data_IF_960597987136
#
_entry.id   IF_960597987136
#
_cell.length_a   1.000
_cell.length_b   1.000
_cell.length_c   1.000
_cell.angle_alpha   90.00
_cell.angle_beta   90.00
_cell.angle_gamma   90.00
#
_symmetry.space_group_name_H-M   'P 1'
#
loop_
_entity.id
_entity.type
_entity.pdbx_description
1 polymer ?
#
# COMPACT_ATOMS: atom_id res chain seq x y z
N UNK A 1 20.14 23.59 -1.37
CA UNK A 1 19.55 22.93 -2.36
C UNK A 1 18.52 24.16 -2.69
N UNK A 2 18.31 24.42 -3.90
CA UNK A 2 17.73 24.95 -4.74
C UNK A 2 16.50 25.01 -4.53
N UNK A 3 15.34 26.26 -4.20
CA UNK A 3 14.07 25.57 -3.59
C UNK A 3 13.61 26.02 -5.07
N UNK A 4 13.77 26.53 -5.69
CA UNK A 4 12.90 26.68 -7.01
C UNK A 4 13.47 25.23 -7.96
N UNK A 5 14.24 24.53 -7.87
CA UNK A 5 15.01 23.58 -8.20
C UNK A 5 13.54 21.96 -7.81
N UNK A 6 13.69 22.57 -6.43
CA UNK A 6 12.50 21.50 -5.49
C UNK A 6 10.80 21.81 -5.95
N UNK A 7 10.56 22.96 -6.09
CA UNK A 7 9.65 23.11 -6.53
C UNK A 7 9.04 23.10 -8.27
N UNK A 8 10.18 23.05 -9.16
CA UNK A 8 10.16 22.34 -10.30
C UNK A 8 9.79 21.03 -9.98
N UNK A 9 10.71 19.96 -9.09
CA UNK A 9 10.54 18.75 -9.00
C UNK A 9 8.93 18.03 -8.45
N UNK A 10 8.58 18.86 -7.59
CA UNK A 10 7.18 18.23 -7.04
C UNK A 10 6.20 19.08 -7.75
N UNK A 11 6.16 19.71 -8.58
CA UNK A 11 5.25 20.09 -10.11
C UNK A 11 5.36 19.01 -10.52
N UNK A 12 6.20 18.41 -11.28
CA UNK A 12 6.60 17.54 -11.95
C UNK A 12 6.49 16.22 -11.60
N UNK A 13 6.37 15.65 -10.47
CA UNK A 13 5.58 14.49 -9.81
C UNK A 13 4.30 14.68 -9.43
N UNK A 14 4.12 16.14 -9.27
CA UNK A 14 2.54 15.89 -8.97
C UNK A 14 1.87 15.60 -10.51
N UNK A 15 2.34 16.28 -11.46
CA UNK A 15 1.64 15.58 -12.66
C UNK A 15 2.15 14.31 -13.34
N UNK A 16 2.87 13.82 -13.23
CA UNK A 16 3.19 12.32 -13.49
C UNK A 16 2.53 11.54 -12.61
N UNK A 17 2.26 11.47 -11.35
CA UNK A 17 1.44 10.89 -10.64
C UNK A 17 0.24 11.00 -11.12
N UNK A 18 -0.46 11.99 -11.30
CA UNK A 18 -1.41 12.25 -12.16
C UNK A 18 -1.76 11.84 -13.41
N UNK A 19 -0.95 11.48 -14.16
CA UNK A 19 -0.88 11.07 -15.40
C UNK A 19 -1.00 9.33 -15.30
N UNK A 20 -0.31 8.95 -14.18
CA UNK A 20 -0.15 7.43 -14.05
C UNK A 20 -1.47 7.20 -13.11
N UNK A 21 -2.25 7.75 -12.31
CA UNK A 21 -3.49 7.69 -11.80
C UNK A 21 -4.91 7.65 -12.87
N UNK A 22 -4.65 8.35 -13.72
CA UNK A 22 -5.58 9.02 -15.50
C UNK A 22 -5.37 7.18 -15.85
N UNK A 23 -4.23 6.53 -16.05
CA UNK A 23 -3.84 5.16 -16.62
C UNK A 23 -4.66 4.58 -16.16
N UNK A 24 -4.40 4.42 -14.32
CA UNK A 24 -4.77 3.12 -13.88
C UNK A 24 -6.40 3.08 -13.58
N UNK A 25 -7.02 4.59 -13.59
CA UNK A 25 -8.33 4.61 -13.78
C UNK A 25 -9.07 4.13 -15.30
N UNK A 26 -8.57 4.16 -15.97
CA UNK A 26 -8.99 4.05 -17.63
C UNK A 26 -8.69 2.34 -17.43
N UNK A 27 -8.04 1.60 -16.52
CA UNK A 27 -8.06 0.28 -16.57
C UNK A 27 -8.72 -0.15 -15.73
N UNK A 28 -8.94 0.50 -14.37
CA UNK A 28 -10.03 0.07 -13.02
C UNK A 28 -11.45 -0.59 -13.15
N UNK A 29 -11.64 -1.72 -12.40
CA UNK A 29 -12.82 -2.33 -13.02
C UNK A 29 -12.94 -2.82 -14.30
N UNK A 30 -12.19 -3.15 -15.11
CA UNK A 30 -12.01 -3.43 -16.61
C UNK A 30 -11.38 -4.88 -16.39
N UNK A 31 -12.14 -6.40 -17.12
CA UNK A 31 -11.23 -6.87 -17.46
C UNK A 31 -9.43 -7.00 -17.88
N UNK A 32 -8.78 -7.59 -17.24
CA UNK A 32 -6.66 -7.44 -17.49
C UNK A 32 -6.70 -8.80 -17.61
N UNK A 33 -5.85 -8.73 -18.59
CA UNK A 33 -4.51 -9.86 -18.21
C UNK A 33 -3.64 -9.55 -16.64
N UNK A 34 -3.92 -10.81 -16.41
CA UNK A 34 -3.04 -10.81 -14.99
C UNK A 34 -1.91 -11.93 -14.90
N UNK A 35 -0.31 -11.52 -14.80
CA UNK A 35 0.40 -11.77 -14.42
C UNK A 35 0.80 -12.27 -13.18
N UNK A 36 1.31 -12.94 -12.99
CA UNK A 36 2.05 -13.25 -11.38
C UNK A 36 3.77 -13.47 -11.09
N UNK A 37 4.26 -13.07 -10.58
CA UNK A 37 5.87 -12.66 -10.22
C UNK A 37 6.16 -13.71 -9.63
N UNK A 38 4.96 -14.64 -8.94
CA UNK A 38 5.48 -15.97 -7.93
C UNK A 38 4.37 -17.08 -8.12
N UNK A 39 5.42 -18.15 -8.55
CA UNK A 39 4.29 -19.64 -8.37
C UNK A 39 3.00 -19.60 -7.34
N UNK A 40 3.15 -19.06 -6.16
CA UNK A 40 2.28 -19.17 -5.09
C UNK A 40 0.62 -18.07 -5.47
N UNK A 41 0.82 -17.56 -6.20
CA UNK A 41 0.01 -16.29 -7.01
C UNK A 41 -0.15 -15.10 -6.27
N UNK A 42 0.74 -14.92 -5.33
CA UNK A 42 0.30 -13.46 -4.19
C UNK A 42 1.22 -12.21 -4.47
N UNK A 43 2.04 -12.41 -5.48
CA UNK A 43 2.32 -11.15 -6.03
C UNK A 43 1.90 -10.72 -7.40
N UNK A 44 0.95 -10.08 -8.25
CA UNK A 44 0.45 -10.28 -8.84
C UNK A 44 1.02 -8.56 -9.83
N UNK A 45 0.66 -8.84 -10.84
CA UNK A 45 1.47 -7.58 -11.71
C UNK A 45 0.33 -7.52 -13.10
N UNK A 46 -0.07 -6.51 -13.51
CA UNK A 46 -0.84 -6.16 -14.71
C UNK A 46 -0.42 -5.55 -15.54
N UNK A 47 -1.37 -5.74 -17.05
CA UNK A 47 -0.80 -5.06 -17.66
C UNK A 47 -0.72 -2.96 -17.24
N UNK A 48 -2.17 -2.77 -16.38
CA UNK A 48 -2.37 -1.08 -15.87
C UNK A 48 -0.60 -1.20 -14.88
N UNK A 49 -0.30 -1.84 -14.44
CA UNK A 49 1.01 -1.73 -13.44
C UNK A 49 1.98 -1.25 -14.33
N UNK A 50 2.14 -2.24 -15.51
CA UNK A 50 3.72 -1.80 -16.85
C UNK A 50 3.62 -0.81 -17.07
N UNK A 51 2.05 -0.77 -17.67
CA UNK A 51 1.87 0.81 -18.53
C UNK A 51 1.62 2.15 -18.21
N UNK A 52 1.26 1.84 -16.64
CA UNK A 52 2.14 3.23 -15.21
C UNK A 52 3.25 3.05 -15.01
N UNK A 53 3.66 2.39 -14.84
CA UNK A 53 5.43 2.18 -14.77
C UNK A 53 6.29 2.70 -16.16
N UNK A 54 5.81 2.40 -17.42
CA UNK A 54 6.35 3.15 -18.46
C UNK A 54 5.76 4.69 -18.73
N UNK A 55 5.09 5.18 -18.76
CA UNK A 55 4.72 6.22 -18.59
C UNK A 55 5.55 7.01 -17.51
N UNK A 56 5.81 6.73 -16.69
CA UNK A 56 6.51 7.73 -15.36
C UNK A 56 7.69 7.47 -15.99
N UNK A 57 8.53 6.50 -16.32
CA UNK A 57 9.69 6.17 -16.83
C UNK A 57 10.34 7.09 -18.09
N UNK A 58 9.04 6.78 -19.10
CA UNK A 58 9.21 8.30 -20.36
C UNK A 58 9.43 9.59 -20.01
N UNK A 59 8.31 9.81 -19.19
CA UNK A 59 8.36 11.49 -18.29
C UNK A 59 9.22 11.76 -17.77
N UNK A 60 9.91 10.80 -16.59
CA UNK A 60 11.29 11.21 -15.81
C UNK A 60 12.29 10.98 -16.77
N UNK A 61 12.54 10.40 -17.64
CA UNK A 61 13.87 10.11 -18.53
C UNK A 61 13.88 11.52 -19.51
N UNK A 62 12.96 11.53 -20.13
CA UNK A 62 12.74 13.30 -21.13
C UNK A 62 12.65 14.56 -20.42
N UNK A 63 12.56 14.62 -18.97
CA UNK A 63 12.65 16.00 -17.82
C UNK A 63 13.57 16.02 -17.51
N UNK A 64 14.59 14.70 -16.74
CA UNK A 64 15.66 14.46 -15.80
C UNK A 64 16.92 13.30 -16.47
N UNK A 65 17.22 13.26 -17.30
CA UNK A 65 18.22 12.48 -18.13
C UNK A 65 19.02 11.92 -17.26
N UNK A 66 19.77 12.73 -16.15
CA UNK A 66 20.80 12.09 -15.29
C UNK A 66 20.44 11.88 -14.27
N UNK A 67 18.90 11.67 -13.82
CA UNK A 67 18.64 11.01 -12.66
C UNK A 67 17.97 9.29 -12.68
N UNK A 68 18.77 8.79 -11.81
CA UNK A 68 18.13 7.38 -11.49
C UNK A 68 16.82 7.02 -11.16
N UNK A 69 16.39 5.99 -11.48
CA UNK A 69 15.14 5.39 -11.50
C UNK A 69 15.19 4.18 -10.46
N UNK A 70 14.29 3.90 -9.79
CA UNK A 70 14.28 2.50 -9.13
C UNK A 70 12.75 2.24 -8.73
N UNK A 71 11.93 1.19 -9.83
CA UNK A 71 11.28 0.94 -10.03
C UNK A 71 10.62 -0.82 -9.44
N UNK A 72 9.73 -0.90 -9.00
CA UNK A 72 8.72 -1.99 -7.90
C UNK A 72 9.26 -2.97 -9.57
N UNK A 73 8.90 -2.80 -10.77
CA UNK A 73 8.67 -3.50 -11.84
C UNK A 73 10.19 -3.60 -12.71
N UNK A 74 11.05 -3.09 -12.16
CA UNK A 74 12.51 -2.57 -13.04
C UNK A 74 13.30 -4.14 -12.22
N UNK A 75 13.76 -4.84 -13.22
CA UNK A 75 14.62 -5.87 -13.07
C UNK A 75 16.14 -5.48 -13.44
N UNK A 76 16.26 -4.31 -13.72
CA UNK A 76 17.62 -3.76 -14.48
C UNK A 76 18.63 -3.55 -13.04
N UNK A 77 19.70 -3.89 -13.11
CA UNK A 77 20.61 -3.94 -11.82
C UNK A 77 22.05 -2.75 -11.93
N UNK A 78 21.31 -1.65 -11.06
CA UNK A 78 22.37 -0.04 -11.83
C UNK A 78 23.44 0.38 -10.37
N UNK A 79 24.47 0.06 -10.50
CA UNK A 79 25.68 -0.06 -9.73
C UNK A 79 25.70 1.37 -9.64
N UNK A 80 25.39 2.44 -9.83
CA UNK A 80 25.48 3.74 -10.38
C UNK A 80 24.76 4.39 -9.18
N UNK A 81 25.46 5.43 -8.82
CA UNK A 81 24.95 6.67 -8.00
C UNK A 81 24.65 7.81 -8.22
N UNK A 82 23.56 7.83 -8.71
CA UNK A 82 23.20 9.25 -8.78
C UNK A 82 23.00 10.29 -7.86
N UNK A 83 22.85 11.40 -8.24
CA UNK A 83 22.56 12.93 -7.13
C UNK A 83 21.28 12.51 -6.84
N UNK A 84 20.62 12.11 -7.88
CA UNK A 84 18.78 12.23 -7.67
C UNK A 84 18.55 10.76 -8.40
N UNK A 85 17.43 9.83 -7.23
CA UNK A 85 16.49 9.04 -7.57
C UNK A 85 15.32 9.18 -7.38
N UNK A 86 14.40 8.45 -8.19
CA UNK A 86 13.40 8.22 -8.46
C UNK A 86 12.59 7.18 -8.20
N UNK A 87 12.11 7.09 -6.92
CA UNK A 87 11.69 5.69 -6.42
C UNK A 87 10.14 5.22 -6.82
N UNK A 88 9.65 4.57 -7.46
CA UNK A 88 8.57 4.26 -8.20
C UNK A 88 7.47 2.91 -8.22
N UNK A 89 6.48 2.97 -7.32
CA UNK A 89 5.64 2.36 -6.99
C UNK A 89 4.47 2.69 -8.08
N UNK A 90 4.06 2.14 -9.52
CA UNK A 90 3.44 2.21 -10.33
C UNK A 90 1.57 2.07 -9.59
N UNK A 91 1.59 0.62 -9.37
CA UNK A 91 0.11 0.67 -8.13
C UNK A 91 0.56 0.01 -7.52
N UNK A 92 0.57 0.55 -5.81
CA UNK A 92 0.70 -0.16 -4.62
C UNK A 92 -0.75 -0.59 -4.27
N UNK A 93 -1.09 -1.86 -4.40
CA UNK A 93 -2.28 -2.60 -4.06
C UNK A 93 -3.25 -3.09 -5.00
N UNK A 94 -1.96 -3.81 -5.85
CA UNK A 94 -2.35 -4.67 -7.17
C UNK A 94 -3.63 -5.09 -6.80
N UNK A 95 -3.48 -6.05 -5.80
CA UNK A 95 -4.92 -6.95 -4.88
C UNK A 95 -6.07 -6.02 -5.11
N UNK A 96 -6.23 -4.83 -4.36
CA UNK A 96 -7.82 -4.00 -4.17
C UNK A 96 -8.11 -3.84 -5.62
N UNK A 97 -6.58 -3.51 -6.20
CA UNK A 97 -6.82 -2.74 -8.01
C UNK A 97 -7.84 -3.86 -9.01
N UNK A 98 -7.72 -5.33 -8.56
CA UNK A 98 -7.93 -6.48 -8.75
C UNK A 98 -9.35 -6.65 -8.71
N UNK A 99 -9.34 -6.14 -7.32
CA UNK A 99 -10.69 -6.86 -6.90
C UNK A 99 -11.52 -5.73 -7.01
N UNK A 100 -11.69 -4.26 -7.23
CA UNK A 100 -12.49 -3.53 -7.95
C UNK A 100 -12.24 -2.76 -6.58
N UNK A 101 -11.68 -2.56 -5.37
CA UNK A 101 -11.87 -2.10 -4.76
C UNK A 101 -10.42 -0.68 -4.04
N UNK A 102 -11.15 0.64 -4.39
CA UNK A 102 -10.72 1.71 -4.75
C UNK A 102 -9.46 2.26 -3.46
N UNK A 103 -9.05 1.06 -3.27
CA UNK A 103 -8.03 1.23 -2.15
C UNK A 103 -6.81 1.05 -2.67
N UNK A 104 -5.92 1.85 -3.22
CA UNK A 104 -4.46 1.71 -3.95
C UNK A 104 -3.69 2.80 -4.07
N UNK A 105 -2.35 3.16 -4.89
CA UNK A 105 -2.22 4.57 -5.54
C UNK A 105 -0.83 4.31 -6.51
N UNK A 106 -0.91 5.31 -6.89
CA UNK A 106 0.71 4.72 -7.75
C UNK A 106 1.39 6.44 -6.98
N UNK A 107 2.60 6.02 -6.55
CA UNK A 107 3.64 6.63 -5.64
C UNK A 107 4.83 6.90 -6.21
N UNK A 108 5.27 8.10 -6.13
CA UNK A 108 6.57 8.63 -6.55
C UNK A 108 6.89 9.66 -5.68
N UNK A 109 8.17 8.72 -4.68
CA UNK A 109 9.37 9.25 -4.08
C UNK A 109 10.75 10.22 -4.83
N UNK A 110 10.97 11.21 -4.83
CA UNK A 110 12.74 12.12 -5.34
C UNK A 110 13.46 12.00 -4.28
N UNK A 111 14.46 11.03 -4.27
CA UNK A 111 15.99 11.33 -3.60
C UNK A 111 16.84 11.69 -3.81
N UNK A 112 17.49 12.57 -3.41
CA UNK A 112 18.88 13.56 -3.08
C UNK A 112 19.74 12.29 -1.99
N UNK A 113 20.60 12.03 -2.58
CA UNK A 113 21.82 11.06 -2.18
C UNK A 113 20.82 10.10 -0.95
N UNK A 114 19.89 9.28 -1.61
CA UNK A 114 19.05 8.65 -0.61
C UNK A 114 17.82 9.08 0.17
N UNK A 115 18.46 11.10 0.38
CA UNK A 115 17.01 11.51 1.41
C UNK A 115 15.89 11.88 0.48
N UNK A 116 14.60 11.54 1.10
CA UNK A 116 13.47 12.37 0.39
C UNK A 116 13.50 13.61 0.39
N UNK A 117 13.24 14.24 -0.87
CA UNK A 117 13.15 15.68 -1.11
C UNK A 117 11.69 16.32 -1.83
N UNK A 118 11.35 15.07 -3.05
CA UNK A 118 9.82 15.74 -2.89
C UNK A 118 9.38 14.28 -3.26
N UNK A 119 7.69 14.02 -2.94
CA UNK A 119 6.75 13.19 -3.28
C UNK A 119 5.88 13.57 -3.61
N UNK A 120 4.97 12.52 -4.63
CA UNK A 120 3.62 12.46 -4.94
C UNK A 120 2.84 11.27 -5.32
N UNK A 121 1.57 11.20 -4.31
CA UNK A 121 1.20 10.09 -4.67
C UNK A 121 -0.33 10.62 -5.20
N UNK A 122 -0.96 9.97 -6.53
CA UNK A 122 -1.67 9.42 -6.82
C UNK A 122 -3.21 8.77 -5.94
N UNK A 123 -4.01 9.51 -5.55
CA UNK A 123 -5.38 8.51 -4.47
C UNK A 123 -6.41 8.35 -5.40
N UNK A 124 -7.24 7.39 -5.81
CA UNK A 124 -8.57 7.48 -6.44
C UNK A 124 -9.39 7.99 -5.34
N UNK A 125 -10.35 8.68 -5.61
CA UNK A 125 -11.49 9.11 -5.45
C UNK A 125 -12.46 8.19 -5.16
N UNK A 126 -13.93 8.35 -4.80
CA UNK A 126 -14.75 7.18 -4.31
C UNK A 126 -16.00 7.57 -5.38
N UNK A 127 -15.95 8.82 -6.47
CA UNK A 127 -16.20 9.10 -7.18
C UNK A 127 -15.71 8.25 -8.87
N UNK A 128 -16.81 8.01 -9.50
CA UNK A 128 -15.93 6.91 -10.84
C UNK A 128 -14.80 8.05 -11.47
N UNK A 129 -13.68 7.40 -11.94
CA UNK A 129 -12.66 8.61 -12.96
C UNK A 129 -11.88 9.69 -12.18
N UNK A 130 -12.67 10.00 -10.70
CA UNK A 130 -12.13 11.08 -9.64
C UNK A 130 -10.53 10.36 -9.09
N UNK A 131 -9.64 11.33 -8.39
CA UNK A 131 -8.75 10.99 -7.70
C UNK A 131 -7.85 12.79 -7.33
N UNK A 132 -6.84 12.51 -6.87
CA UNK A 132 -6.57 13.28 -5.56
C UNK A 132 -4.77 13.01 -5.92
N UNK A 133 -3.77 14.06 -5.93
CA UNK A 133 -2.26 14.04 -5.61
C UNK A 133 -2.09 14.53 -4.37
N UNK A 134 -1.45 13.82 -3.74
CA UNK A 134 -0.76 14.16 -2.28
C UNK A 134 0.27 14.07 -2.82
N UNK A 135 1.19 15.17 -2.36
CA UNK A 135 2.53 15.88 -2.74
C UNK A 135 3.01 16.91 -1.74
N UNK A 136 4.40 16.51 -1.37
CA UNK A 136 5.29 17.32 -0.90
C UNK A 136 6.60 17.57 -0.99
N UNK A 137 7.44 18.73 -0.66
CA UNK A 137 8.38 18.97 -1.22
C UNK A 137 9.12 18.93 0.40
N UNK A 138 10.85 18.77 0.60
CA UNK A 138 11.41 18.88 1.93
C UNK A 138 11.49 20.49 2.10
N UNK A 139 10.97 20.87 3.37
CA UNK A 139 10.47 22.43 3.95
C UNK A 139 9.52 22.90 3.62
N UNK A 140 8.23 22.10 2.32
CA UNK A 140 7.81 23.07 1.67
C UNK A 140 5.76 22.80 2.15
N UNK A 141 6.15 21.45 3.33
CA UNK A 141 4.64 21.39 3.94
C UNK A 141 4.37 20.17 2.91
N UNK A 142 2.97 19.61 3.00
CA UNK A 142 2.28 18.32 2.61
C UNK A 142 0.91 19.10 2.12
N UNK A 143 0.29 18.74 0.56
CA UNK A 143 -0.69 19.03 0.25
C UNK A 143 -1.73 17.44 -0.39
N UNK A 144 -2.71 18.02 -0.53
CA UNK A 144 -3.69 17.24 -0.98
C UNK A 144 -4.13 17.98 -2.10
N UNK A 145 -3.71 18.24 -3.77
CA UNK A 145 -3.80 19.06 -4.82
C UNK A 145 -3.58 20.39 -3.94
N UNK A 146 -4.78 21.35 -3.37
CA UNK A 146 -4.56 22.86 -3.23
C UNK A 146 -4.67 22.45 -1.49
N UNK A 147 -5.05 21.64 -1.06
CA UNK A 147 -5.32 21.74 0.52
C UNK A 147 -4.17 20.72 1.04
N UNK A 148 -3.80 21.81 2.11
CA UNK A 148 -2.80 21.73 3.00
C UNK A 148 -2.74 20.22 3.82
N UNK A 149 -2.14 19.57 4.07
CA UNK A 149 -2.25 18.17 5.19
C UNK A 149 -1.78 18.90 6.88
N UNK A 150 -2.44 18.02 7.58
CA UNK A 150 -1.53 17.68 9.02
C UNK A 150 -2.33 16.70 9.21
N UNK A 151 -0.77 15.91 10.33
CA UNK A 151 -1.09 15.18 10.89
C UNK A 151 -2.55 15.04 11.84
N UNK A 152 -2.60 14.36 12.56
CA UNK A 152 -3.09 14.01 14.34
C UNK A 152 -2.40 14.84 15.15
N UNK A 153 -2.54 15.44 16.28
CA UNK A 153 -1.98 16.10 17.48
C UNK A 153 -1.86 15.18 18.35
N UNK A 154 -2.87 14.43 18.34
CA UNK A 154 -2.97 12.97 19.71
C UNK A 154 -1.76 12.70 20.33
N UNK A 155 -1.28 12.33 21.33
CA UNK A 155 0.43 12.36 21.82
C UNK A 155 0.18 10.70 22.30
N UNK A 156 -1.04 10.48 22.19
CA UNK A 156 -1.58 8.76 22.27
C UNK A 156 -2.23 7.99 21.95
N UNK A 157 -2.49 6.85 21.17
CA UNK A 157 -3.51 6.09 20.60
C UNK A 157 -5.02 6.74 21.47
N UNK A 158 -5.87 6.63 20.40
CA UNK A 158 -6.97 7.24 20.71
C UNK A 158 -8.08 6.37 20.23
N UNK A 159 -9.05 5.54 20.80
CA UNK A 159 -9.97 4.50 20.76
C UNK A 159 -11.26 4.95 19.34
N UNK A 160 -11.24 5.81 19.40
CA UNK A 160 -12.40 6.61 18.27
C UNK A 160 -11.53 6.57 16.77
N UNK A 161 -10.27 6.44 16.70
CA UNK A 161 -9.15 6.72 15.32
C UNK A 161 -9.06 5.44 14.70
N UNK A 162 -8.31 5.72 13.13
CA UNK A 162 -8.23 4.81 12.91
C UNK A 162 -6.82 4.51 12.78
N UNK A 163 -6.68 3.35 12.88
CA UNK A 163 -5.12 2.78 12.79
C UNK A 163 -4.61 2.12 11.49
N UNK A 164 -3.67 2.03 10.90
CA UNK A 164 -3.27 1.63 9.79
C UNK A 164 -2.33 0.27 10.35
N UNK A 165 -2.66 -1.19 9.98
CA UNK A 165 -2.13 -2.56 10.66
C UNK A 165 -2.02 -3.20 9.94
N UNK A 166 -0.74 -4.28 9.77
CA UNK A 166 -0.94 -5.27 8.73
C UNK A 166 -1.89 -6.49 9.16
N UNK A 167 -2.59 -7.07 8.41
CA UNK A 167 -3.57 -8.27 8.69
C UNK A 167 -3.52 -9.28 9.74
N UNK A 168 -1.65 -9.54 9.90
CA UNK A 168 -1.20 -10.45 10.86
C UNK A 168 -0.94 -9.62 12.16
N UNK A 169 -1.07 -8.49 12.07
CA UNK A 169 -0.03 -7.68 13.28
C UNK A 169 -0.06 -8.46 14.70
N UNK A 170 -1.27 -8.99 15.09
CA UNK A 170 -1.74 -9.50 16.38
C UNK A 170 -0.54 -11.02 16.52
N UNK A 171 -0.46 -11.42 15.62
CA UNK A 171 0.37 -12.68 15.31
C UNK A 171 2.22 -12.30 15.34
N UNK A 172 2.25 -11.07 14.80
CA UNK A 172 3.66 -11.14 14.69
C UNK A 172 4.07 -9.65 15.39
N UNK A 173 3.37 -9.16 16.36
CA UNK A 173 3.77 -8.19 17.32
C UNK A 173 2.81 -8.60 18.76
N UNK A 174 4.02 -8.19 19.83
CA UNK A 174 3.53 -7.93 21.04
C UNK A 174 3.70 -6.46 21.73
N UNK A 175 2.39 -5.87 22.31
CA UNK A 175 2.19 -4.77 22.88
C UNK A 175 2.32 -5.02 24.22
N UNK A 176 2.88 -3.91 24.73
CA UNK A 176 3.34 -3.80 26.20
C UNK A 176 2.14 -2.46 26.83
N UNK A 177 2.11 -2.35 28.06
CA UNK A 177 1.40 -1.37 28.76
C UNK A 177 -0.35 -1.01 28.40
N UNK A 178 -0.99 -2.33 27.87
CA UNK A 178 -2.02 -1.70 27.66
C UNK A 178 -2.34 -1.09 25.96
N UNK A 179 -1.07 -1.06 25.02
CA UNK A 179 -1.62 -0.30 23.80
C UNK A 179 -2.34 -1.45 22.97
N UNK A 180 -2.37 -2.55 23.22
CA UNK A 180 -3.28 -3.42 22.27
C UNK A 180 -4.76 -2.73 22.40
N UNK A 181 -5.47 -2.61 23.57
CA UNK A 181 -6.59 -1.65 23.87
C UNK A 181 -6.87 -0.71 23.23
N UNK A 182 -5.52 0.47 23.12
CA UNK A 182 -5.94 1.41 22.82
C UNK A 182 -5.66 2.38 21.51
N UNK A 183 -5.23 1.14 20.25
CA UNK A 183 -5.08 0.95 18.90
C UNK A 183 -5.62 1.76 18.21
N UNK A 184 -7.14 1.70 18.61
CA UNK A 184 -8.18 2.28 17.99
C UNK A 184 -8.79 1.53 17.19
N UNK A 185 -9.54 1.93 16.16
CA UNK A 185 -10.12 0.98 14.92
C UNK A 185 -9.15 0.67 14.03
N UNK A 186 -8.46 -0.72 14.01
CA UNK A 186 -7.30 -1.31 13.61
C UNK A 186 -8.18 -1.67 11.95
N UNK A 187 -7.38 -1.29 10.90
CA UNK A 187 -7.56 -1.49 9.22
C UNK A 187 -6.51 -1.95 8.98
N UNK A 188 -6.04 -3.02 7.58
CA UNK A 188 -5.67 -3.46 6.96
C UNK A 188 -6.17 -3.02 5.55
N UNK A 189 -5.40 -1.89 4.59
CA UNK A 189 -6.68 -1.68 3.69
C UNK A 189 -5.46 -2.09 2.71
N UNK A 190 -4.23 -2.73 2.79
CA UNK A 190 -3.13 -3.12 1.55
C UNK A 190 -3.17 -2.29 0.58
N UNK A 191 -2.52 -1.49 0.83
CA UNK A 191 -1.99 -0.02 0.39
C UNK A 191 -0.97 0.56 0.88
N UNK A 192 0.06 0.53 1.34
CA UNK A 192 1.15 1.26 2.10
C UNK A 192 1.07 2.61 1.89
N UNK A 193 1.32 3.06 0.48
CA UNK A 193 1.34 4.43 -0.12
C UNK A 193 -0.35 4.92 0.48
N UNK A 194 -1.40 4.20 0.21
CA UNK A 194 -2.26 5.09 0.46
C UNK A 194 -2.69 4.67 1.95
N UNK A 195 -2.28 4.10 2.60
CA UNK A 195 -2.17 4.31 4.29
C UNK A 195 -1.65 5.53 4.91
N UNK A 196 -0.15 5.38 3.98
CA UNK A 196 0.46 6.76 4.40
C UNK A 196 -0.16 8.19 4.46
N UNK A 197 -0.79 7.87 2.90
CA UNK A 197 -1.51 9.31 2.48
C UNK A 197 -2.44 9.58 3.90
N UNK A 198 -3.11 8.71 4.02
CA UNK A 198 -4.02 8.94 4.81
C UNK A 198 -4.13 9.22 6.17
N UNK A 199 -2.41 8.72 6.72
CA UNK A 199 -2.10 9.43 7.68
C UNK A 199 -1.83 11.07 7.75
N UNK A 200 -1.17 10.74 6.85
CA UNK A 200 -0.39 12.66 6.46
C UNK A 200 -1.42 13.74 6.07
N UNK A 201 -3.01 13.10 6.26
CA UNK A 201 -4.22 14.14 6.54
C UNK A 201 -4.85 13.75 7.60
N UNK A 202 -4.39 12.89 8.63
CA UNK A 202 -5.04 12.70 9.83
C UNK A 202 -6.25 11.38 10.01
N UNK A 203 -6.45 11.14 8.71
CA UNK A 203 -8.00 10.12 8.54
C UNK A 203 -7.46 9.20 9.23
N UNK A 204 -5.98 8.42 9.11
CA UNK A 204 -5.60 7.62 10.58
C UNK A 204 -4.85 8.15 11.23
N UNK A 205 -4.63 7.95 12.53
CA UNK A 205 -3.60 8.48 13.62
C UNK A 205 -2.49 8.04 13.35
N UNK A 206 -1.80 6.31 12.86
CA UNK A 206 -1.02 5.96 12.83
C UNK A 206 -0.97 5.24 11.93
N UNK A 207 -0.18 5.01 10.89
CA UNK A 207 0.18 3.34 10.13
C UNK A 207 1.17 2.69 10.52
N UNK A 208 1.34 1.24 10.52
CA UNK A 208 3.05 0.37 10.76
C UNK A 208 2.74 -0.73 10.09
N UNK A 209 4.09 -0.92 9.04
CA UNK A 209 4.21 -1.28 8.62
C UNK A 209 5.59 -2.54 8.77
N UNK A 210 5.39 -4.24 8.44
CA UNK A 210 6.64 -4.89 8.83
C UNK A 210 8.08 -4.90 8.18
N UNK A 211 8.14 -5.28 6.95
CA UNK A 211 8.62 -4.97 6.01
C UNK A 211 9.41 -4.55 4.79
N UNK A 212 8.18 -3.06 4.58
CA UNK A 212 8.08 -2.59 3.14
C UNK A 212 9.23 -2.45 2.29
N UNK A 213 8.68 -2.32 0.94
CA UNK A 213 10.11 -2.05 -0.16
C UNK A 213 10.42 -0.56 0.33
N UNK A 214 11.02 -0.02 -0.56
CA UNK A 214 11.52 1.56 -0.55
C UNK A 214 10.26 2.30 -1.06
N UNK A 215 10.24 1.49 -2.57
CA UNK A 215 9.17 2.02 -3.37
C UNK A 215 7.77 2.52 -2.44
N UNK A 216 7.29 1.53 -1.65
CA UNK A 216 6.35 1.68 -0.98
C UNK A 216 5.94 2.96 0.02
N UNK A 217 7.57 2.83 0.57
CA UNK A 217 7.51 3.90 1.70
C UNK A 217 8.18 5.64 1.25
N UNK A 218 8.56 5.67 0.23
CA UNK A 218 9.87 6.70 0.15
C UNK A 218 8.80 8.12 -0.35
N UNK A 219 8.03 8.09 -1.11
CA UNK A 219 6.92 9.06 -1.13
C UNK A 219 5.84 9.62 0.37
N UNK A 220 5.53 8.71 0.59
CA UNK A 220 4.82 8.81 1.66
C UNK A 220 5.36 9.10 2.99
N UNK A 221 6.80 8.41 2.95
CA UNK A 221 7.25 8.46 4.37
C UNK A 221 7.72 10.82 4.41
N UNK A 222 7.98 11.19 3.27
CA UNK A 222 7.97 12.59 3.23
C UNK A 222 6.68 13.24 3.16
N UNK A 223 6.08 12.75 2.37
CA UNK A 223 4.25 13.36 3.00
C UNK A 223 4.11 13.56 4.48
N UNK A 224 4.12 12.28 5.08
CA UNK A 224 3.79 12.19 6.77
C UNK A 224 4.65 13.06 7.49
N UNK A 225 6.39 13.28 7.34
CA UNK A 225 7.19 14.51 7.68
C UNK A 225 6.75 16.11 7.81
N UNK A 226 6.58 16.26 6.09
CA UNK A 226 6.11 17.57 5.72
C UNK A 226 4.45 17.73 6.76
N UNK A 227 3.65 16.95 6.69
CA UNK A 227 2.46 16.98 7.36
C UNK A 227 2.66 16.93 8.88
N UNK A 228 3.83 17.15 9.21
CA UNK A 228 4.08 17.71 10.73
C UNK A 228 4.01 16.59 11.74
N UNK A 229 3.83 15.27 10.85
CA UNK A 229 4.38 14.02 11.68
C UNK A 229 5.83 13.53 11.42
N UNK A 230 5.91 12.22 12.25
CA UNK A 230 7.32 11.60 12.05
C UNK A 230 6.95 10.25 11.49
N UNK A 231 7.97 9.93 10.72
CA UNK A 231 8.23 8.19 10.17
C UNK A 231 9.69 7.60 10.97
N UNK A 232 9.41 6.57 12.11
CA UNK A 232 10.32 6.28 12.17
C UNK A 232 10.94 4.56 11.71
N UNK A 233 12.20 4.38 11.90
CA UNK A 233 12.04 3.00 11.00
C UNK A 233 13.25 2.07 11.97
N UNK A 234 13.07 0.49 11.86
CA UNK A 234 14.19 -0.01 12.47
C UNK A 234 14.69 -1.42 11.65
N UNK A 235 15.26 -1.37 11.06
CA UNK A 235 15.75 -3.02 10.11
C UNK A 235 16.46 -3.85 10.92
N UNK A 236 16.88 -3.59 12.20
CA UNK A 236 16.97 -5.02 13.01
C UNK A 236 15.67 -5.30 13.94
N UNK A 237 15.31 -6.91 13.63
CA UNK A 237 14.41 -7.28 14.88
C UNK A 237 14.84 -6.96 16.69
N UNK A 238 13.21 -5.88 16.84
CA UNK A 238 13.82 -5.70 18.00
C UNK A 238 14.79 -4.83 18.19
N UNK A 239 15.28 -3.84 17.65
CA UNK A 239 16.57 -3.02 17.69
C UNK A 239 15.47 -1.70 17.82
N UNK A 240 16.38 -0.80 18.62
CA UNK A 240 15.51 0.03 18.27
C UNK A 240 14.84 1.61 17.35
N UNK A 241 13.88 1.68 17.47
CA UNK A 241 13.27 3.12 16.15
C UNK A 241 14.36 4.38 16.24
N UNK A 242 14.13 4.50 15.29
CA UNK A 242 15.35 5.69 14.16
C UNK A 242 14.24 6.62 13.64
N UNK A 243 14.23 7.92 13.81
CA UNK A 243 14.07 8.67 12.39
C UNK A 243 14.16 8.41 11.20
N UNK A 244 13.25 8.11 10.27
CA UNK A 244 13.53 7.58 8.60
C UNK A 244 14.19 9.24 8.22
N UNK A 245 15.12 9.20 8.03
CA UNK A 245 15.93 10.15 7.75
C UNK A 245 16.06 10.03 6.18
N UNK A 246 16.90 8.56 5.81
CA UNK A 246 16.57 8.66 4.22
C UNK A 246 17.08 6.98 4.16
N UNK A 247 17.36 6.64 3.44
CA UNK A 247 17.16 5.43 2.22
C UNK A 247 18.90 4.91 2.25
N UNK A 248 19.80 3.98 3.14
CA UNK A 248 20.97 3.77 2.62
C UNK A 248 22.19 5.17 2.59
N UNK A 249 22.12 6.44 3.36
CA UNK A 249 22.53 7.05 3.32
C UNK A 249 23.86 7.20 3.22
N UNK A 250 24.58 5.53 3.66
CA UNK A 250 25.94 5.64 3.26
C UNK A 250 26.45 5.12 2.29
N UNK A 251 26.06 4.16 1.32
CA UNK A 251 25.60 4.06 0.04
C UNK A 251 24.42 4.19 -0.79
N UNK A 252 24.27 5.10 -1.52
CA UNK A 252 22.60 5.29 -1.90
C UNK A 252 22.73 4.69 -3.43
N UNK A 253 23.62 3.63 -3.87
CA UNK A 253 23.35 3.51 -5.09
C UNK A 253 22.07 2.89 -5.70
N UNK A 254 21.24 2.66 -6.76
CA UNK A 254 20.31 2.13 -7.35
C UNK A 254 19.69 0.97 -6.83
N UNK A 255 20.91 0.12 -6.54
CA UNK A 255 20.71 -1.51 -6.32
C UNK A 255 20.99 -1.55 -4.29
N UNK A 256 21.19 -0.47 -3.96
CA UNK A 256 21.50 -0.60 -2.56
C UNK A 256 19.76 0.19 -2.27
N UNK A 257 19.15 1.11 -2.77
CA UNK A 257 17.79 1.74 -2.45
C UNK A 257 16.80 0.53 -2.58
N UNK A 258 16.65 -0.07 -3.54
CA UNK A 258 16.02 -1.67 -3.98
C UNK A 258 16.24 -2.52 -3.18
N UNK A 259 17.38 -2.76 -2.41
CA UNK A 259 17.14 -3.90 -1.24
C UNK A 259 16.58 -3.07 0.22
N UNK A 260 16.58 -2.10 -0.37
CA UNK A 260 16.43 -1.43 1.34
C UNK A 260 14.89 -2.49 1.83
N UNK A 261 15.18 -2.80 3.54
CA UNK A 261 13.75 -2.91 4.24
C UNK A 261 14.07 -3.05 5.64
N UNK A 262 13.10 -2.43 6.34
CA UNK A 262 12.78 -1.79 7.55
C UNK A 262 11.45 -2.18 7.89
N UNK A 263 11.01 -1.90 8.94
CA UNK A 263 9.91 -1.69 10.11
C UNK A 263 9.49 -0.32 9.80
N UNK A 264 8.21 0.34 9.37
CA UNK A 264 8.18 1.64 9.42
C UNK A 264 6.98 1.64 10.21
N UNK A 265 6.82 2.70 11.60
CA UNK A 265 6.05 3.90 11.98
C UNK A 265 5.90 4.97 11.74
N UNK A 266 4.48 5.60 11.37
CA UNK A 266 4.55 6.47 10.92
C UNK A 266 3.42 7.45 11.42
N UNK A 267 3.28 8.72 11.59
CA UNK A 267 2.17 9.50 12.65
C UNK A 267 2.28 10.51 13.00
N UNK A 268 1.82 11.16 13.96
CA UNK A 268 2.06 12.39 15.04
C UNK A 268 3.74 11.96 16.12
N UNK A 269 4.65 12.99 15.98
CA UNK A 269 6.09 12.05 16.89
C UNK A 269 5.74 11.46 18.10
N UNK A 270 4.91 11.97 18.81
CA UNK A 270 4.84 11.69 20.07
C UNK A 270 4.19 10.37 20.47
N UNK A 271 3.03 10.08 18.81
CA UNK A 271 2.22 8.98 18.88
C UNK A 271 3.63 7.86 18.48
N UNK A 272 4.34 8.04 17.67
CA UNK A 272 5.37 7.32 17.03
C UNK A 272 6.13 7.23 17.68
N UNK A 273 6.14 7.86 18.58
CA UNK A 273 7.77 7.49 19.84
C UNK A 273 7.03 6.63 20.96
N UNK A 274 5.66 6.93 21.03
CA UNK A 274 4.92 5.65 22.25
C UNK A 274 4.88 4.43 21.84
N UNK A 275 4.12 4.24 20.55
CA UNK A 275 4.06 2.92 19.98
C UNK A 275 5.39 2.69 19.94
N UNK A 276 6.22 2.94 19.03
CA UNK A 276 7.96 2.13 18.79
C UNK A 276 8.35 2.06 20.54
N UNK A 277 8.17 2.43 21.32
CA UNK A 277 8.59 2.06 22.77
C UNK A 277 7.49 0.66 23.01
N UNK A 278 6.73 0.30 22.92
CA UNK A 278 5.74 -0.65 23.34
C UNK A 278 5.29 -1.59 22.08
N UNK A 279 6.01 -1.80 21.35
CA UNK A 279 5.79 -2.88 19.88
C UNK A 279 6.68 -3.67 20.18
N UNK A 280 6.88 -4.66 20.03
CA UNK A 280 8.12 -5.52 20.11
C UNK A 280 7.42 -6.79 18.92
N UNK A 281 8.48 -7.31 17.93
CA UNK A 281 8.23 -8.29 17.31
C UNK A 281 8.71 -9.77 17.22
N UNK A 282 7.62 -10.61 17.45
CA UNK A 282 7.68 -11.98 18.12
C UNK A 282 9.01 -12.86 17.44
N UNK A 283 9.48 -14.01 18.08
CA UNK A 283 10.16 -14.44 17.27
C UNK A 283 9.43 -15.74 16.93
N UNK A 284 9.95 -16.17 15.32
CA UNK A 284 9.38 -17.20 14.57
C UNK A 284 9.36 -18.80 15.20
N UNK A 285 10.99 -19.02 16.41
CA UNK A 285 10.75 -19.60 16.87
C UNK A 285 9.55 -19.77 17.94
N UNK A 286 9.31 -18.36 18.57
CA UNK A 286 7.96 -19.31 19.45
C UNK A 286 6.55 -19.24 18.59
N UNK A 287 6.32 -19.32 17.55
CA UNK A 287 5.88 -19.62 16.81
C UNK A 287 5.54 -21.18 15.94
N UNK A 288 6.77 -21.37 16.20
CA UNK A 288 7.46 -23.08 15.73
C UNK A 288 6.97 -24.00 16.80
N UNK A 289 7.86 -23.37 18.23
CA UNK A 289 7.77 -24.04 19.33
C UNK A 289 5.61 -23.94 19.73
N UNK A 290 4.76 -22.60 19.49
CA UNK A 290 3.51 -23.01 19.76
C UNK A 290 2.76 -23.80 18.77
N UNK A 291 3.06 -24.26 17.12
CA UNK A 291 2.79 -25.19 16.42
C UNK A 291 3.40 -26.43 16.69
N UNK A 292 4.81 -26.88 17.42
CA UNK A 292 5.31 -28.12 17.77
C UNK A 292 4.19 -28.53 19.09
N UNK A 293 4.14 -27.60 20.19
CA UNK A 293 3.47 -27.60 21.39
C UNK A 293 1.57 -28.32 20.99
N UNK A 294 1.38 -27.13 20.15
CA UNK A 294 -0.12 -27.91 19.51
C UNK A 294 -0.08 -29.42 19.17
N UNK A 295 0.63 -29.80 18.21
CA UNK A 295 0.84 -31.21 18.02
C UNK A 295 1.16 -31.86 18.85
N UNK A 296 2.17 -31.47 19.64
CA UNK A 296 2.26 -33.04 20.94
C UNK A 296 1.18 -32.79 22.07
N UNK A 297 0.09 -31.67 22.31
CA UNK A 297 -0.70 -31.87 23.02
C UNK A 297 -2.52 -32.24 22.57
N UNK A 298 -2.22 -32.86 21.29
CA UNK A 298 -3.39 -33.40 20.60
C UNK A 298 -4.62 -32.08 20.39
N UNK A 299 -4.50 -31.08 20.18
CA UNK A 299 -5.18 -29.98 20.23
C UNK A 299 -5.12 -29.70 18.67
N UNK A 300 -5.02 -30.43 17.64
CA UNK A 300 -5.51 -30.05 16.06
C UNK A 300 -6.81 -30.80 16.36
N UNK A 301 -7.51 -29.58 16.46
CA UNK A 301 -8.98 -30.16 15.36
C UNK A 301 -8.76 -29.32 14.45
N UNK A 302 -8.63 -30.10 13.41
CA UNK A 302 -8.43 -29.78 11.89
C UNK A 302 -9.52 -29.05 11.65
N UNK A 303 -9.56 -27.89 11.45
CA UNK A 303 -10.53 -26.63 10.59
C UNK A 303 -9.68 -27.00 9.36
N UNK A 304 -9.58 -28.13 8.61
CA UNK A 304 -9.32 -28.49 7.22
C UNK A 304 -10.44 -29.05 6.88
N UNK A 305 -11.28 -27.98 6.00
CA UNK A 305 -12.68 -27.78 5.11
C UNK A 305 -11.71 -29.55 4.37
N UNK A 306 -12.20 -30.22 4.18
CA UNK A 306 -12.53 -31.62 3.03
C UNK A 306 -12.50 -30.67 1.84
N UNK A 307 -11.51 -31.20 0.87
CA UNK A 307 -12.01 -31.05 -0.45
C UNK A 307 -13.18 -31.25 -0.88
N UNK A 308 -14.14 -29.93 -1.47
CA UNK A 308 -15.29 -30.53 -2.37
C UNK A 308 -14.53 -31.29 -3.48
N UNK A 309 -15.18 -32.96 -3.26
CA UNK A 309 -15.01 -33.61 -4.15
C UNK A 309 -16.08 -33.77 -5.21
N UNK A 310 -15.97 -33.45 -6.33
CA UNK A 310 -16.07 -33.57 -7.26
C UNK A 310 -16.89 -34.80 -7.98
N UNK A 311 -17.51 -35.34 -7.25
CA UNK A 311 -18.13 -36.89 -8.13
C UNK A 311 -19.48 -35.87 -9.21
N UNK A 312 -19.22 -35.94 -10.67
CA UNK A 312 -19.88 -35.83 -11.38
C UNK A 312 -20.38 -37.27 -11.63
N UNK A 313 -21.59 -37.26 -11.15
CA UNK A 313 -22.42 -38.82 -11.33
C UNK A 313 -23.15 -38.64 -12.46
N UNK A 314 -22.62 -39.07 -13.70
CA UNK A 314 -23.63 -39.10 -14.91
C UNK A 314 -24.79 -40.15 -14.12
N UNK A 315 -26.13 -39.87 -15.03
CA UNK A 315 -27.19 -40.30 -14.54
C UNK A 315 -28.55 -40.23 -15.56
N UNK A 316 -28.63 -40.90 -16.48
CA UNK A 316 -29.43 -40.63 -17.25
C UNK A 316 -30.62 -41.26 -16.91
N UNK A 317 -31.61 -40.63 -17.15
CA UNK A 317 -33.02 -40.84 -16.74
C UNK A 317 -34.01 -39.83 -17.77
N UNK A 318 -34.40 -40.16 -19.11
CA UNK A 318 -35.82 -40.36 -19.39
C UNK A 318 -36.77 -39.63 -19.33
N UNK A 319 -37.31 -38.58 -20.24
CA UNK A 319 -38.65 -38.45 -20.00
C UNK A 319 -39.64 -38.87 -20.25
N UNK A 320 -41.11 -38.75 -19.47
CA UNK A 320 -42.49 -39.39 -20.37
C UNK A 320 -43.06 -37.96 -20.56
N UNK A 321 -44.28 -38.20 -21.52
CA UNK A 321 -44.57 -36.85 -22.68
C UNK A 321 -46.03 -36.16 -22.33
N UNK A 322 -45.91 -35.08 -23.65
CA UNK A 322 -46.95 -34.31 -23.04
C UNK A 322 -48.52 -34.89 -22.61
N UNK A 323 -49.58 -34.02 -22.25
CA UNK A 323 -50.78 -33.84 -22.31
C UNK A 323 -50.95 -32.66 -22.02
N UNK A 324 -51.73 -32.17 -23.56
CA UNK A 324 -52.75 -31.01 -23.41
C UNK A 324 -54.04 -30.73 -22.55
N UNK A 325 -54.09 -29.60 -22.76
CA UNK A 325 -55.77 -29.20 -22.60
C UNK A 325 -55.78 -28.32 -21.75
N UNK A 326 -56.06 -26.44 -22.11
CA UNK A 326 -57.29 -26.31 -22.79
C UNK A 326 -57.75 -25.10 -21.73
N UNK A 327 -58.05 -24.04 -22.84
CA UNK A 327 -58.73 -22.98 -22.86
C UNK A 327 -59.10 -21.86 -21.32
N UNK A 328 -58.54 -20.42 -21.49
CA UNK A 328 -60.05 -19.82 -20.74
C UNK A 328 -59.00 -18.74 -20.81
N UNK A 329 -59.58 -17.43 -21.68
CA UNK A 329 -59.73 -16.21 -21.95
C UNK A 329 -60.30 -15.17 -20.73
N UNK A 330 -59.47 -14.21 -20.12
CA UNK A 330 -60.60 -12.86 -19.77
C UNK A 330 -59.74 -11.99 -19.61
N UNK A 331 -59.62 -10.72 -20.77
CA UNK A 331 -59.39 -9.25 -20.26
C UNK A 331 -60.26 -8.99 -19.03
N UNK A 332 -59.30 -7.61 -18.66
CA UNK A 332 -59.97 -6.74 -18.57
C UNK A 332 -59.06 -5.42 -18.35
N UNK A 333 -58.87 -4.22 -18.88
CA UNK A 333 -58.43 -3.42 -18.55
C UNK A 333 -59.13 -2.58 -17.67
N UNK A 334 -58.11 -1.41 -16.93
CA UNK A 334 -58.46 0.05 -17.13
C UNK A 334 -57.36 0.46 -15.65
N UNK A 335 -56.86 1.84 -15.86
CA UNK A 335 -57.01 2.67 -15.41
C UNK A 335 -56.83 3.33 -13.74
N UNK A 336 -55.86 3.72 -13.52
CA UNK A 336 -55.77 5.31 -13.29
C UNK A 336 -54.09 5.35 -13.05
#
# INVERSE_FOLDING_TARGET
>A
MDEAFLERVERDATEFARGAGALLLEHFRRPLDVQYKSADRRDPVTEADKKAEAFLRDSISASYPDHGIVGEEDENTEHETPEFAWVLDPLDGTTNFLNGLPVFASSIGVLRRGVPVAAALFIPGIEPGGGSVYHARLNGGAFQDDRRLAVTDNPQPERGRLTGFPSFWLRMYAFNGGLRQRLGEVRSLGSIAFEMAMTSRGSFQMCMFTTPKIWDVAGGALLVNEAGGKVLTRTRRNGAWHPLEGFRPDAPTLDNLREWRGAVVAGNEALTAHVGQRVRQRSFAWFRFRRWLRQKVGLNQDATGAPLSNTAGAGNTEHPPTSSNGTGLTQRETRS
#
